data_IF_302696741152
#
_entry.id   IF_302696741152
#
_cell.length_a   1.000
_cell.length_b   1.000
_cell.length_c   1.000
_cell.angle_alpha   90.00
_cell.angle_beta   90.00
_cell.angle_gamma   90.00
#
_symmetry.space_group_name_H-M   'P 1'
#
loop_
_entity.id
_entity.type
_entity.pdbx_description
1 polymer ?
#
# COMPACT_ATOMS: atom_id res chain seq x y z
N UNK A 1 -13.29 13.70 -7.76
CA UNK A 1 -13.82 12.62 -8.11
C UNK A 1 -14.01 11.52 -7.16
N UNK A 2 -15.38 11.11 -6.74
CA UNK A 2 -15.57 9.50 -6.25
C UNK A 2 -15.65 8.56 -6.40
N UNK A 3 -14.44 8.05 -5.72
CA UNK A 3 -14.17 6.43 -6.75
C UNK A 3 -14.74 5.32 -6.53
N UNK A 4 -16.47 5.49 -5.71
CA UNK A 4 -17.49 4.71 -5.57
C UNK A 4 -17.02 3.61 -4.99
N UNK A 5 -15.92 3.50 -4.43
CA UNK A 5 -15.31 2.11 -3.17
C UNK A 5 -15.92 2.79 -1.58
N UNK A 6 -16.77 1.43 -1.37
CA UNK A 6 -17.57 1.44 0.02
C UNK A 6 -16.03 1.41 0.94
N UNK A 7 -16.35 2.12 1.98
CA UNK A 7 -15.65 2.40 3.14
C UNK A 7 -14.28 3.48 2.66
N UNK A 8 -14.48 3.81 1.67
CA UNK A 8 -13.07 4.35 1.23
C UNK A 8 -12.97 6.03 1.30
N UNK A 9 -12.55 6.53 2.79
CA UNK A 9 -12.79 7.92 3.19
C UNK A 9 -11.12 8.14 3.69
N UNK A 10 -10.22 8.68 2.44
CA UNK A 10 -8.48 8.55 2.75
C UNK A 10 -8.17 9.50 3.71
N UNK A 11 -7.35 9.73 4.46
CA UNK A 11 -6.89 10.77 5.60
C UNK A 11 -5.45 11.12 4.71
N UNK A 12 -5.02 11.91 4.25
CA UNK A 12 -3.90 12.16 3.91
C UNK A 12 -2.42 12.48 4.79
N UNK A 13 -1.84 11.99 4.99
CA UNK A 13 -0.87 12.67 5.97
C UNK A 13 1.02 12.71 4.81
N UNK A 14 1.43 13.95 5.49
CA UNK A 14 2.92 14.04 4.17
C UNK A 14 4.07 14.32 5.46
N UNK A 15 4.83 13.30 4.66
CA UNK A 15 6.48 13.27 5.42
C UNK A 15 6.59 12.37 6.25
N UNK A 16 7.55 11.57 6.93
CA UNK A 16 8.13 10.47 7.64
C UNK A 16 7.50 10.69 8.90
N UNK A 17 7.52 11.76 9.78
CA UNK A 17 7.08 11.76 11.06
C UNK A 17 5.53 11.91 11.33
N UNK A 18 4.68 12.35 10.32
CA UNK A 18 3.56 12.30 10.65
C UNK A 18 2.70 11.20 10.13
N UNK A 19 3.42 10.79 8.69
CA UNK A 19 2.75 8.41 8.72
C UNK A 19 3.36 8.19 10.26
N UNK A 20 4.75 8.24 10.33
CA UNK A 20 5.49 7.11 11.17
C UNK A 20 4.79 7.20 12.67
N UNK A 21 3.97 8.74 13.26
CA UNK A 21 3.55 8.83 14.61
C UNK A 21 1.88 8.32 14.74
N UNK A 22 0.97 8.27 13.42
CA UNK A 22 -0.17 7.85 13.23
C UNK A 22 -0.09 6.32 12.80
N UNK A 23 0.86 5.75 12.14
CA UNK A 23 0.46 4.63 11.61
C UNK A 23 1.49 3.67 11.81
N UNK A 24 2.60 4.08 12.29
CA UNK A 24 3.83 3.17 12.43
C UNK A 24 3.49 2.12 13.50
N UNK A 25 2.61 2.18 14.76
CA UNK A 25 2.54 1.13 15.32
C UNK A 25 1.42 0.10 14.66
N UNK A 26 0.51 0.18 14.08
CA UNK A 26 -0.56 -0.24 13.09
C UNK A 26 0.15 -1.13 12.37
N UNK A 27 1.54 -0.53 11.38
CA UNK A 27 2.17 -1.09 10.09
C UNK A 27 3.01 -2.11 11.37
N UNK A 28 3.55 -1.65 12.16
CA UNK A 28 4.72 -2.96 13.09
C UNK A 28 3.57 -4.10 14.02
N UNK A 29 2.50 -3.71 14.48
CA UNK A 29 1.99 -4.96 14.81
C UNK A 29 1.30 -5.80 13.29
N UNK A 30 2.21 -5.56 12.48
CA UNK A 30 1.32 -6.61 11.14
C UNK A 30 2.54 -7.66 10.94
N UNK A 31 3.59 -7.89 11.98
CA UNK A 31 4.99 -8.44 12.02
C UNK A 31 4.37 -9.61 12.26
N UNK A 32 4.89 -10.92 11.91
CA UNK A 32 4.46 -12.17 12.39
C UNK A 32 3.04 -12.77 12.03
N UNK A 33 2.45 -11.46 11.22
CA UNK A 33 1.14 -11.87 10.69
C UNK A 33 1.38 -12.84 9.14
N UNK A 34 0.72 -13.57 8.91
CA UNK A 34 0.75 -13.85 7.16
C UNK A 34 -0.25 -13.04 6.29
N UNK A 35 0.59 -12.77 4.94
CA UNK A 35 -0.41 -11.86 4.35
C UNK A 35 -1.18 -13.09 3.45
N UNK A 36 -2.27 -12.77 4.24
CA UNK A 36 -3.59 -14.35 3.41
C UNK A 36 -4.13 -13.86 2.38
N UNK A 37 -4.50 -12.34 2.02
CA UNK A 37 -5.09 -11.87 0.55
C UNK A 37 -4.90 -10.75 0.01
N UNK A 38 -4.76 -9.99 -0.76
CA UNK A 38 -4.65 -8.53 -1.07
C UNK A 38 -5.71 -9.03 -2.14
N UNK A 39 -6.39 -6.96 -2.22
CA UNK A 39 -7.34 -6.80 -3.41
C UNK A 39 -6.98 -5.61 -4.17
N UNK A 40 -6.78 -5.82 -5.52
CA UNK A 40 -6.29 -3.88 -6.39
C UNK A 40 -7.67 -3.97 -7.28
N UNK A 41 -8.19 -2.94 -7.82
CA UNK A 41 -8.80 -2.38 -8.75
C UNK A 41 -8.28 -2.51 -10.19
N UNK A 42 -9.08 -3.45 -10.82
CA UNK A 42 -8.84 -3.54 -12.41
C UNK A 42 -10.04 -3.10 -13.39
N UNK A 43 -10.00 -2.98 -14.35
CA UNK A 43 -10.78 -2.63 -15.04
C UNK A 43 -11.11 -3.84 -15.68
N UNK A 44 -12.91 -4.14 -16.36
CA UNK A 44 -12.75 -5.98 -16.24
C UNK A 44 -12.84 -5.91 -17.75
N UNK A 45 -12.48 -4.46 -18.62
CA UNK A 45 -12.62 -5.01 -20.13
C UNK A 45 -10.99 -5.29 -20.47
N UNK A 46 -9.93 -4.89 -20.01
CA UNK A 46 -8.88 -5.25 -20.39
C UNK A 46 -7.94 -5.70 -19.13
N UNK A 47 -8.18 -5.58 -18.20
CA UNK A 47 -7.80 -6.22 -17.13
C UNK A 47 -6.37 -5.37 -16.38
N UNK A 48 -6.50 -4.28 -17.01
CA UNK A 48 -5.37 -2.84 -16.37
C UNK A 48 -5.70 -2.67 -15.15
N UNK A 49 -4.74 -2.47 -13.87
CA UNK A 49 -4.96 -2.04 -13.09
C UNK A 49 -4.88 -0.53 -12.76
N UNK A 50 -6.25 -0.31 -12.33
CA UNK A 50 -6.30 1.28 -11.70
C UNK A 50 -5.37 1.99 -10.79
N UNK A 51 -4.38 2.32 -10.90
CA UNK A 51 -3.54 2.63 -9.61
C UNK A 51 -3.68 3.77 -8.97
N UNK A 52 -4.60 4.91 -9.47
CA UNK A 52 -5.02 5.51 -8.19
C UNK A 52 -5.95 5.07 -7.34
N UNK A 53 -6.39 3.66 -7.20
CA UNK A 53 -7.23 3.28 -6.56
C UNK A 53 -6.60 2.30 -5.41
N UNK A 54 -6.89 2.35 -3.89
CA UNK A 54 -6.08 2.22 -2.87
C UNK A 54 -5.74 0.54 -3.36
N UNK A 55 -3.95 0.22 -2.55
CA UNK A 55 -4.01 -0.92 -2.61
C UNK A 55 -3.62 -1.61 -0.96
N UNK A 56 -5.05 -3.12 -1.33
CA UNK A 56 -5.72 -3.24 -0.09
C UNK A 56 -4.51 -4.91 0.10
N UNK A 57 -4.28 -4.82 1.36
CA UNK A 57 -3.46 -6.05 1.88
C UNK A 57 -4.04 -6.67 3.01
N UNK A 58 -4.54 -8.12 3.15
CA UNK A 58 -4.98 -8.96 3.86
C UNK A 58 -3.96 -9.70 5.21
N UNK A 59 -3.61 -9.36 5.69
CA UNK A 59 -2.76 -9.86 6.88
C UNK A 59 -3.81 -10.82 8.25
N UNK A 60 -3.90 -11.72 8.28
CA UNK A 60 -4.65 -12.54 8.98
C UNK A 60 -5.72 -12.18 9.58
N UNK A 61 -6.50 -11.37 8.73
CA UNK A 61 -7.53 -10.34 8.90
C UNK A 61 -7.22 -9.19 9.40
N UNK A 62 -6.09 -8.96 9.72
CA UNK A 62 -6.16 -7.31 9.45
C UNK A 62 -6.08 -6.77 7.66
N UNK A 63 -6.75 -6.01 7.75
CA UNK A 63 -6.56 -4.85 6.34
C UNK A 63 -6.09 -4.27 6.25
N UNK A 64 -4.65 -4.11 5.75
CA UNK A 64 -3.85 -2.71 5.32
C UNK A 64 -4.65 -2.20 4.00
N UNK A 65 -4.63 -0.37 4.25
CA UNK A 65 -5.37 0.07 2.76
C UNK A 65 -4.42 1.63 2.21
N UNK A 66 -3.56 0.93 1.33
CA UNK A 66 -2.45 2.23 1.28
C UNK A 66 -2.55 2.47 0.06
N UNK A 67 -2.73 4.54 0.15
CA UNK A 67 -3.25 5.18 -1.64
C UNK A 67 -1.80 6.40 -1.11
N UNK A 68 -1.57 6.41 -2.08
CA UNK A 68 -0.89 7.49 -2.42
C UNK A 68 -1.54 8.90 -3.11
N UNK A 69 -1.58 9.81 -3.53
CA UNK A 69 -1.91 10.61 -3.84
C UNK A 69 -0.90 12.09 -4.18
N UNK A 70 -1.22 12.68 -5.54
CA UNK A 70 0.19 14.04 -5.33
C UNK A 70 1.18 13.73 -5.44
N UNK A 71 2.41 14.34 -5.31
CA UNK A 71 3.82 13.92 -4.96
C UNK A 71 4.18 13.10 -3.87
N UNK A 72 3.46 13.51 -2.83
CA UNK A 72 3.92 13.27 -1.17
C UNK A 72 2.69 12.72 0.23
N UNK A 73 1.81 12.66 -0.45
CA UNK A 73 0.89 12.33 -0.02
C UNK A 73 0.50 11.06 0.15
N UNK A 74 0.17 9.82 1.11
CA UNK A 74 0.19 8.56 1.81
C UNK A 74 -1.09 8.72 2.64
N UNK A 75 -1.76 8.02 2.41
CA UNK A 75 -2.84 7.78 2.94
C UNK A 75 -2.79 6.21 3.87
N UNK A 76 -3.38 5.35 4.74
CA UNK A 76 -3.30 3.86 5.29
C UNK A 76 -4.61 4.59 5.99
N UNK A 77 -5.28 3.57 5.49
CA UNK A 77 -6.60 3.09 6.96
C UNK A 77 -6.56 1.80 6.62
N UNK A 78 -7.53 0.86 7.69
CA UNK A 78 -7.79 -0.16 8.30
C UNK A 78 -8.78 -0.54 8.57
N UNK A 79 -9.28 -1.96 7.70
CA UNK A 79 -10.32 -2.44 7.89
C UNK A 79 -11.81 -1.82 7.73
N UNK A 80 -11.67 -0.88 6.83
CA UNK A 80 -12.16 -0.08 6.40
C UNK A 80 -12.87 -0.35 5.07
N UNK A 81 -12.07 -0.61 4.07
CA UNK A 81 -12.72 -1.12 2.79
C UNK A 81 -13.38 -2.20 2.47
N UNK A 82 -14.53 -2.17 2.09
CA UNK A 82 -15.39 -3.95 1.85
C UNK A 82 -14.91 -3.99 0.51
N UNK A 83 -13.90 -5.00 0.48
CA UNK A 83 -13.21 -5.35 -1.24
C UNK A 83 -14.47 -6.59 -1.65
N UNK A 84 -15.41 -6.78 -1.12
CA UNK A 84 -16.26 -7.60 -1.81
C UNK A 84 -18.17 -6.74 -2.43
N UNK A 85 -17.91 -5.38 -2.14
CA UNK A 85 -18.76 -4.26 -2.29
C UNK A 85 -18.05 -4.09 -3.80
N UNK A 86 -19.39 -4.11 -4.93
CA UNK A 86 -19.17 -3.63 -6.28
C UNK A 86 -18.59 -2.03 -5.85
N UNK A 87 -17.93 -1.76 -6.59
CA UNK A 87 -17.55 -0.30 -7.02
C UNK A 87 -18.45 0.09 -8.11
N UNK A 88 -19.24 1.51 -7.56
CA UNK A 88 -20.63 2.16 -8.20
C UNK A 88 -20.01 3.39 -9.16
N UNK A 89 -20.88 3.89 -9.39
CA UNK A 89 -20.83 5.13 -9.66
C UNK A 89 -19.61 5.74 -11.19
N UNK A 90 -19.56 4.40 -11.73
CA UNK A 90 -18.83 4.61 -12.85
C UNK A 90 -19.67 4.27 -14.35
N UNK A 91 -21.07 4.40 -14.39
CA UNK A 91 -21.73 4.35 -15.29
C UNK A 91 -21.72 5.52 -16.51
N UNK A 92 -20.91 6.26 -16.24
CA UNK A 92 -20.37 7.26 -17.11
C UNK A 92 -19.53 7.00 -18.09
N UNK A 93 -18.67 6.47 -17.27
CA UNK A 93 -17.07 5.56 -18.02
C UNK A 93 -17.62 4.60 -18.81
N UNK A 94 -16.18 4.22 -19.71
CA UNK A 94 -15.97 3.18 -20.63
C UNK A 94 -15.75 1.85 -19.85
N UNK A 95 -14.66 2.29 -19.19
CA UNK A 95 -14.06 0.91 -18.52
C UNK A 95 -15.17 0.92 -16.84
N UNK A 96 -15.16 -0.66 -16.76
CA UNK A 96 -15.68 -1.02 -15.22
C UNK A 96 -15.00 -1.45 -14.54
N UNK A 97 -14.94 -0.80 -13.21
CA UNK A 97 -14.00 -1.14 -12.30
C UNK A 97 -14.44 -2.18 -11.56
N UNK A 98 -13.35 -3.35 -11.23
CA UNK A 98 -13.80 -4.55 -10.10
C UNK A 98 -12.58 -4.61 -9.08
N UNK A 99 -12.78 -5.19 -7.73
CA UNK A 99 -11.64 -5.57 -7.36
C UNK A 99 -11.02 -6.79 -7.84
N UNK A 100 -9.84 -7.20 -7.67
CA UNK A 100 -9.29 -8.64 -8.41
C UNK A 100 -8.40 -9.49 -7.27
N UNK A 101 -8.36 -10.23 -7.01
CA UNK A 101 -7.09 -10.88 -6.12
C UNK A 101 -6.04 -11.30 -6.74
N UNK A 102 -5.85 -11.05 -8.08
CA UNK A 102 -4.88 -11.66 -9.17
C UNK A 102 -3.41 -10.55 -9.34
N UNK A 103 -2.84 -10.11 -9.31
CA UNK A 103 -1.62 -9.82 -9.94
C UNK A 103 -0.21 -10.70 -9.24
N UNK A 104 0.74 -11.10 -10.72
CA UNK A 104 1.78 -11.81 -10.41
C UNK A 104 2.87 -11.31 -9.54
N UNK A 105 2.72 -9.80 -8.68
CA UNK A 105 3.69 -8.85 -8.15
C UNK A 105 3.22 -9.43 -6.54
N UNK A 106 2.01 -9.15 -6.26
CA UNK A 106 1.82 -9.70 -4.82
C UNK A 106 1.72 -11.40 -4.53
N UNK A 107 1.09 -12.30 -5.69
CA UNK A 107 1.01 -13.31 -5.81
C UNK A 107 1.87 -14.41 -4.94
N UNK A 108 3.27 -14.24 -4.56
CA UNK A 108 4.19 -14.83 -4.47
C UNK A 108 4.26 -14.52 -2.85
N UNK A 109 4.13 -13.63 -2.55
CA UNK A 109 3.79 -13.32 -0.96
C UNK A 109 2.42 -13.81 0.12
N UNK A 110 1.36 -14.36 -0.91
CA UNK A 110 0.11 -14.78 0.20
C UNK A 110 0.75 -16.23 0.62
N UNK A 111 0.11 -16.26 1.61
CA UNK A 111 0.73 -17.41 2.78
C UNK A 111 1.81 -17.41 3.46
N UNK A 112 2.97 -16.36 3.08
CA UNK A 112 4.07 -16.25 3.79
C UNK A 112 4.11 -15.04 5.11
N UNK A 113 4.77 -15.49 5.87
CA UNK A 113 4.75 -14.50 7.15
C UNK A 113 5.74 -13.20 7.10
N UNK A 114 5.16 -11.77 7.29
CA UNK A 114 5.50 -10.80 7.67
C UNK A 114 6.78 -10.72 8.55
N UNK A 115 7.54 -10.49 7.95
CA UNK A 115 9.27 -10.10 9.22
C UNK A 115 8.94 -8.74 9.55
N UNK A 116 8.66 -7.91 8.69
CA UNK A 116 9.22 -6.77 8.88
C UNK A 116 8.79 -5.86 8.16
N UNK A 117 8.13 -4.59 8.51
CA UNK A 117 7.74 -3.50 8.22
C UNK A 117 8.30 -2.26 8.07
N UNK A 118 8.96 -1.89 7.30
CA UNK A 118 9.54 0.02 7.10
C UNK A 118 8.90 0.90 6.12
N UNK A 119 8.71 2.19 6.66
CA UNK A 119 8.91 3.34 5.76
C UNK A 119 10.35 3.67 4.83
N UNK A 120 10.08 3.85 3.44
CA UNK A 120 11.14 4.36 2.92
C UNK A 120 10.61 5.76 2.30
N UNK A 121 12.06 6.45 2.45
CA UNK A 121 11.92 7.75 2.40
C UNK A 121 13.20 8.36 1.32
N UNK A 122 12.08 8.60 0.26
CA UNK A 122 13.10 9.28 -0.82
C UNK A 122 13.79 10.36 -0.83
N UNK A 123 15.21 10.05 -0.91
CA UNK A 123 16.22 11.20 -0.34
C UNK A 123 17.17 11.28 -1.67
N UNK A 124 16.79 12.09 -2.48
CA UNK A 124 18.04 12.40 -3.86
C UNK A 124 18.65 12.69 -3.75
N UNK A 125 20.12 12.72 -4.29
CA UNK A 125 21.00 13.45 -3.80
C UNK A 125 20.89 14.76 -4.73
N UNK A 126 20.10 14.84 -5.77
CA UNK A 126 19.65 16.28 -6.72
C UNK A 126 18.56 16.94 -6.38
N UNK A 127 18.02 17.83 -6.73
CA UNK A 127 16.85 18.78 -6.81
C UNK A 127 15.46 17.58 -7.19
N UNK A 128 14.99 17.21 -6.38
CA UNK A 128 13.40 16.38 -6.67
C UNK A 128 12.32 16.92 -6.16
N UNK A 129 10.93 16.99 -7.00
CA UNK A 129 9.89 17.28 -6.16
C UNK A 129 9.14 16.59 -5.47
N UNK A 130 9.27 15.39 -5.27
CA UNK A 130 9.40 13.91 -5.06
C UNK A 130 9.83 14.05 -3.33
N UNK A 131 10.95 14.12 -3.46
CA UNK A 131 12.13 14.37 -2.16
C UNK A 131 10.83 14.00 -0.59
N UNK A 132 10.99 13.54 -0.24
CA UNK A 132 10.30 13.16 0.93
C UNK A 132 9.12 12.68 0.96
N UNK A 133 8.95 12.04 -0.20
CA UNK A 133 7.58 10.99 -0.49
C UNK A 133 7.88 9.82 0.31
N UNK A 134 7.21 9.49 0.65
CA UNK A 134 7.01 7.78 1.65
C UNK A 134 6.46 6.68 0.44
N UNK A 135 7.70 5.60 0.56
CA UNK A 135 7.11 4.50 0.31
C UNK A 135 6.66 3.23 1.63
N UNK A 136 5.80 2.44 1.52
CA UNK A 136 5.31 1.25 2.61
C UNK A 136 6.16 0.05 2.15
N UNK A 137 7.05 -0.59 2.83
CA UNK A 137 7.63 -1.95 2.52
C UNK A 137 7.52 -2.78 3.62
N UNK A 138 7.31 -4.09 2.58
CA UNK A 138 7.23 -5.52 2.66
C UNK A 138 7.82 -6.43 3.10
N UNK A 139 8.74 -7.20 4.24
CA UNK A 139 9.55 -7.92 4.32
C UNK A 139 9.52 -9.41 4.23
N UNK A 140 9.48 -10.04 3.70
CA UNK A 140 8.95 -11.52 3.84
C UNK A 140 9.91 -12.55 3.81
N UNK A 141 10.38 -14.22 4.42
CA UNK A 141 11.37 -14.93 3.87
C UNK A 141 11.35 -15.31 2.43
N UNK A 142 10.15 -14.86 1.43
CA UNK A 142 10.00 -15.24 -0.16
C UNK A 142 10.76 -13.99 -0.84
N UNK A 143 11.11 -12.82 -0.07
CA UNK A 143 11.69 -11.53 -0.41
C UNK A 143 11.01 -10.29 -0.27
N UNK A 144 10.48 -9.28 -0.77
CA UNK A 144 9.95 -7.97 -0.41
C UNK A 144 9.21 -7.44 -1.56
N UNK A 145 8.33 -6.58 -1.21
CA UNK A 145 7.65 -5.55 -1.59
C UNK A 145 7.42 -3.91 -0.83
N UNK A 146 7.48 -3.19 -2.13
CA UNK A 146 7.02 -2.07 -1.52
C UNK A 146 6.06 -1.26 -2.36
N UNK A 147 4.83 -0.51 -1.64
CA UNK A 147 3.61 0.30 -2.58
C UNK A 147 4.14 1.36 -2.52
N UNK A 148 4.85 2.46 -3.20
CA UNK A 148 5.10 3.64 -3.95
C UNK A 148 4.38 4.76 -4.68
N UNK A 149 4.08 6.12 -4.45
CA UNK A 149 4.18 6.96 -5.23
C UNK A 149 4.53 6.73 -7.01
N UNK A 150 4.32 7.02 -7.77
CA UNK A 150 4.37 6.71 -9.05
C UNK A 150 3.39 8.28 -9.43
N UNK A 151 3.88 9.12 -9.34
CA UNK A 151 3.31 10.33 -10.00
C UNK A 151 2.14 10.99 -9.60
N UNK A 152 1.57 10.46 -8.57
CA UNK A 152 0.30 10.09 -7.98
C UNK A 152 -1.04 8.99 -7.93
N UNK A 153 -0.04 8.28 -8.63
CA UNK A 153 -0.49 6.64 -8.63
C UNK A 153 0.37 5.81 -7.72
N UNK A 154 -0.31 4.64 -7.50
CA UNK A 154 0.73 3.42 -6.52
C UNK A 154 1.32 2.78 -7.70
N UNK A 155 2.42 2.39 -7.28
CA UNK A 155 2.82 1.05 -7.90
C UNK A 155 3.11 0.56 -6.79
N UNK A 156 3.73 -0.86 -6.99
CA UNK A 156 3.99 -2.11 -6.26
C UNK A 156 5.48 -2.32 -6.89
N UNK A 157 6.21 -2.30 -6.49
CA UNK A 157 7.62 -2.15 -6.91
C UNK A 157 8.54 -3.91 -5.68
N UNK A 158 9.10 -4.79 -6.66
CA UNK A 158 9.73 -5.64 -5.95
C UNK A 158 11.18 -5.87 -5.82
N UNK A 159 11.65 -6.38 -4.98
CA UNK A 159 13.28 -6.52 -4.20
C UNK A 159 13.74 -5.60 -3.52
N UNK A 160 14.93 -5.21 -4.03
CA UNK A 160 15.70 -4.38 -3.66
C UNK A 160 15.42 -2.96 -3.99
N UNK A 161 15.05 -1.77 -2.66
CA UNK A 161 14.54 -0.45 -3.19
C UNK A 161 16.16 1.04 -3.81
N UNK A 162 15.11 1.12 -4.50
CA UNK A 162 16.79 2.29 -4.87
C UNK A 162 17.83 2.68 -4.18
N UNK A 163 18.61 3.16 -4.22
CA UNK A 163 19.62 3.37 -3.32
C UNK A 163 19.33 4.72 -2.72
N UNK A 164 18.70 5.94 -3.58
CA UNK A 164 18.07 7.13 -3.00
C UNK A 164 17.14 6.98 -1.68
N UNK A 165 16.62 5.36 -1.72
CA UNK A 165 15.61 5.39 -0.75
C UNK A 165 16.06 5.27 0.67
N UNK A 166 16.22 6.15 1.91
CA UNK A 166 16.58 5.75 3.76
C UNK A 166 15.26 5.12 4.22
N UNK A 167 15.80 3.73 4.38
CA UNK A 167 14.74 3.17 4.87
C UNK A 167 14.84 2.91 6.75
N UNK A 168 13.52 3.12 7.35
CA UNK A 168 12.93 3.54 8.43
C UNK A 168 12.36 2.04 9.35
N UNK A 169 12.95 1.21 9.44
CA UNK A 169 12.30 -0.13 9.99
C UNK A 169 11.12 0.26 11.23
N UNK A 170 9.96 -0.60 11.49
CA UNK A 170 9.29 -0.20 12.17
C UNK A 170 9.38 -1.36 13.02
N UNK A 171 9.77 -1.20 14.17
CA UNK A 171 9.73 -2.38 15.48
C UNK A 171 8.68 -2.68 16.42
N UNK A 172 8.04 -3.64 15.83
CA UNK A 172 6.70 -4.45 16.41
C UNK A 172 7.85 -4.41 17.96
N UNK A 173 6.69 -3.75 18.89
CA UNK A 173 6.97 -3.58 20.64
C UNK A 173 6.75 -4.97 20.78
N UNK A 174 7.78 -6.14 20.69
CA UNK A 174 7.83 -7.82 21.03
C UNK A 174 8.41 -7.47 22.17
N UNK A 175 8.03 -7.00 23.49
CA UNK A 175 8.41 -7.25 24.32
C UNK A 175 9.44 -8.80 24.88
N UNK A 176 10.40 -8.99 24.79
CA UNK A 176 11.13 -10.60 25.36
C UNK A 176 10.22 -11.21 26.86
N UNK A 177 9.33 -11.89 26.66
CA UNK A 177 9.16 -12.75 27.87
C UNK A 177 10.52 -12.83 29.02
#
# INVERSE_FOLDING_TARGET
MVLGISGFEPTFLVGLKAVRDEHGPGLAALGGRRLTGFALVRFVEDGDWYAECPVVLDFDGIQAEICHSKFDELSISWNTIDTRAAISGWEWFELTPAWSSADERLEPFVGHELREVALLEWRPSGRDVAAGTLAVEFVFDAGRFHVANALDENSIDLGDTHPEFVRHPLASDAQPD
#
